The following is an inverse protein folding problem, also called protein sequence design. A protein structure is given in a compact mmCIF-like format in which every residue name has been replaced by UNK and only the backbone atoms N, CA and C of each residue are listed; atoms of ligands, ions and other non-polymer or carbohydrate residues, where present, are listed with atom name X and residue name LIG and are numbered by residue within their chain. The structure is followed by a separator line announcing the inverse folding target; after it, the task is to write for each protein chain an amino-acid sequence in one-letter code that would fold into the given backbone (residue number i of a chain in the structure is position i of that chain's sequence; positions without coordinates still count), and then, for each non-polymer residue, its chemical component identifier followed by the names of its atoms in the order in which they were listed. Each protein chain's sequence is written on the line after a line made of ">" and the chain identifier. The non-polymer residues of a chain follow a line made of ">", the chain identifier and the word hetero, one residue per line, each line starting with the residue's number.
data_IF_764116419477
#
_entry.id   IF_764116419477
#
_cell.length_a   1.000
_cell.length_b   1.000
_cell.length_c   1.000
_cell.angle_alpha   90.00
_cell.angle_beta   90.00
_cell.angle_gamma   90.00
#
_symmetry.space_group_name_H-M   'P 1'
#
loop_
_entity.id
_entity.type
_entity.pdbx_description
1 polymer ?
#
# COMPACT_ATOMS: atom_id res chain seq x y z
N UNK A 1 49.58 6.40 0.47
CA UNK A 1 48.94 6.83 1.47
C UNK A 1 48.03 7.58 0.75
N UNK A 2 46.80 6.87 0.66
CA UNK A 2 45.59 7.84 -0.03
C UNK A 2 44.64 7.80 1.20
N UNK A 3 44.62 8.84 2.10
CA UNK A 3 43.21 9.01 3.21
C UNK A 3 41.94 8.51 2.17
N UNK A 4 41.40 7.85 3.03
CA UNK A 4 39.85 7.11 2.76
C UNK A 4 38.79 8.49 2.72
N UNK A 5 38.72 9.06 1.75
CA UNK A 5 37.05 9.91 1.93
C UNK A 5 36.04 9.26 2.71
N UNK A 6 35.94 9.29 3.59
CA UNK A 6 34.64 8.92 4.56
C UNK A 6 33.51 9.35 4.12
N UNK A 7 32.91 9.13 3.62
CA UNK A 7 31.45 9.49 2.75
C UNK A 7 30.72 8.95 3.76
N UNK A 8 30.38 10.56 4.28
CA UNK A 8 28.85 10.51 5.24
C UNK A 8 28.28 9.50 5.05
N UNK A 9 27.88 8.79 5.96
CA UNK A 9 26.71 7.38 5.93
C UNK A 9 25.61 8.72 5.85
N UNK A 10 24.82 8.41 4.58
CA UNK A 10 23.17 9.50 4.40
C UNK A 10 22.33 8.86 5.57
N UNK A 11 22.24 9.59 6.38
CA UNK A 11 21.16 9.02 7.95
C UNK A 11 21.49 10.13 9.00
N UNK A 12 22.99 10.34 9.09
CA UNK A 12 23.72 11.16 9.90
C UNK A 12 23.68 12.91 9.61
N UNK A 13 22.73 13.40 8.48
CA UNK A 13 22.35 14.89 8.38
C UNK A 13 21.49 15.65 9.85
N UNK A 14 22.53 16.32 10.26
CA UNK A 14 21.63 17.64 11.31
C UNK A 14 20.70 18.36 11.02
N UNK A 15 19.60 17.82 11.17
CA UNK A 15 18.33 18.86 10.83
C UNK A 15 17.47 18.45 10.07
N UNK A 16 17.14 17.28 9.69
CA UNK A 16 16.10 16.77 8.47
C UNK A 16 14.69 16.76 9.74
N UNK A 17 14.04 17.48 9.09
CA UNK A 17 12.34 16.98 9.49
C UNK A 17 11.66 16.14 9.25
N UNK A 18 10.78 15.74 10.06
CA UNK A 18 9.56 14.61 9.90
C UNK A 18 8.25 15.38 9.58
N UNK A 19 7.81 15.18 8.67
CA UNK A 19 6.64 15.63 7.87
C UNK A 19 5.23 15.50 9.26
N UNK A 20 5.18 14.58 10.22
CA UNK A 20 4.39 14.18 11.08
C UNK A 20 4.60 14.39 12.32
N UNK A 21 5.84 15.14 12.75
CA UNK A 21 6.31 15.57 14.07
C UNK A 21 7.53 16.58 14.49
N UNK A 22 7.46 17.08 13.29
CA UNK A 22 9.28 18.21 13.19
C UNK A 22 9.89 17.79 13.00
N UNK A 23 10.77 18.56 13.67
CA UNK A 23 12.81 18.08 14.55
C UNK A 23 12.60 16.79 15.04
N UNK A 24 13.32 15.59 14.45
CA UNK A 24 13.49 14.22 15.00
C UNK A 24 15.18 13.57 14.62
N UNK A 25 15.03 12.98 15.18
CA UNK A 25 16.54 12.39 14.73
C UNK A 25 16.23 10.81 13.90
N UNK A 26 17.22 10.41 13.13
CA UNK A 26 17.02 9.29 11.92
C UNK A 26 17.81 7.93 12.12
N UNK A 27 17.11 7.07 11.91
CA UNK A 27 18.11 5.87 12.13
C UNK A 27 17.53 4.77 10.89
N UNK A 28 18.90 4.39 10.22
CA UNK A 28 18.41 3.38 9.37
C UNK A 28 18.19 2.28 9.58
N UNK A 29 17.25 1.92 9.02
CA UNK A 29 16.16 0.52 9.26
C UNK A 29 16.27 -0.40 8.69
N UNK A 30 16.57 -0.52 7.30
CA UNK A 30 17.25 -1.24 5.99
C UNK A 30 17.88 -0.37 4.75
N UNK A 31 18.92 -0.97 4.55
CA UNK A 31 19.07 -0.92 2.95
C UNK A 31 18.67 -1.80 2.09
N UNK A 32 18.30 -1.32 0.63
CA UNK A 32 18.08 -2.44 -0.22
C UNK A 32 17.93 -1.96 -1.72
N UNK A 33 18.05 -2.77 -2.64
CA UNK A 33 18.59 -2.63 -4.04
C UNK A 33 17.08 -2.56 -4.64
N UNK A 34 16.65 -1.47 -5.55
CA UNK A 34 15.32 -1.51 -5.97
C UNK A 34 16.10 -2.31 -7.05
N UNK A 35 15.44 -3.66 -7.91
CA UNK A 35 15.45 -4.79 -8.55
C UNK A 35 15.03 -4.70 -10.02
N UNK A 36 14.22 -3.04 -10.36
CA UNK A 36 13.79 -2.62 -11.64
C UNK A 36 14.86 -1.51 -12.14
N UNK A 37 14.98 -0.66 -11.27
CA UNK A 37 16.33 0.12 -11.98
C UNK A 37 17.55 0.39 -11.06
N UNK A 38 17.84 -0.59 -10.54
CA UNK A 38 19.19 -1.53 -9.68
C UNK A 38 19.75 -0.52 -9.35
N UNK A 39 19.41 0.63 -8.49
CA UNK A 39 19.55 1.67 -7.49
C UNK A 39 19.51 1.24 -6.32
N UNK A 40 20.24 1.48 -5.27
CA UNK A 40 19.90 1.43 -3.58
C UNK A 40 19.79 2.37 -3.08
N UNK A 41 18.42 1.99 -1.99
CA UNK A 41 18.05 3.36 -1.12
C UNK A 41 18.21 2.08 0.12
N UNK A 42 18.10 3.56 1.14
CA UNK A 42 17.91 3.45 2.38
C UNK A 42 16.16 3.65 2.69
N UNK A 43 15.78 3.33 3.89
CA UNK A 43 14.96 3.24 4.59
C UNK A 43 15.41 3.69 6.02
N UNK A 44 14.58 5.00 6.40
CA UNK A 44 15.25 5.80 7.51
C UNK A 44 13.89 5.83 8.42
N UNK A 45 14.53 5.46 9.39
CA UNK A 45 13.13 5.55 10.57
C UNK A 45 12.97 7.06 11.28
N UNK A 46 12.03 7.69 11.59
CA UNK A 46 12.08 8.69 12.82
C UNK A 46 12.23 8.28 14.05
N UNK A 47 13.05 8.50 14.84
CA UNK A 47 13.27 8.31 15.97
C UNK A 47 12.14 8.50 16.83
N UNK A 48 11.13 9.51 16.81
CA UNK A 48 10.30 10.09 17.44
C UNK A 48 9.03 9.12 17.43
N UNK A 49 8.38 8.92 16.04
CA UNK A 49 6.93 8.93 15.25
C UNK A 49 7.11 7.16 14.71
N UNK A 50 8.20 7.01 14.79
CA UNK A 50 8.45 5.70 13.61
C UNK A 50 8.13 5.45 12.50
N UNK A 51 7.64 6.75 11.62
CA UNK A 51 7.51 6.65 10.30
C UNK A 51 8.60 6.42 9.67
N UNK A 52 8.96 5.45 8.59
CA UNK A 52 10.30 4.89 7.74
C UNK A 52 9.88 6.10 6.51
N UNK A 53 11.31 6.71 5.73
CA UNK A 53 11.09 7.32 4.50
C UNK A 53 12.03 6.84 4.00
N UNK A 54 11.71 6.13 2.09
CA UNK A 54 13.27 5.72 1.30
C UNK A 54 13.76 7.36 1.31
N UNK A 55 15.12 7.16 0.88
CA UNK A 55 16.09 7.60 0.88
C UNK A 55 17.31 7.35 0.11
N UNK A 56 17.40 7.77 -1.18
CA UNK A 56 17.35 9.38 -2.00
C UNK A 56 15.65 9.12 -1.83
N UNK A 57 15.26 10.24 -1.62
CA UNK A 57 12.93 10.10 -2.07
C UNK A 57 13.75 10.14 -4.09
N UNK A 58 12.75 9.47 -4.14
CA UNK A 58 12.84 9.73 -5.86
C UNK A 58 12.52 10.79 -6.64
N UNK A 59 12.97 11.62 -7.59
CA UNK A 59 11.64 12.22 -8.28
C UNK A 59 10.70 11.92 -8.59
N UNK A 60 9.58 12.97 -9.19
CA UNK A 60 8.65 12.44 -10.41
C UNK A 60 9.09 11.45 -11.05
N UNK A 61 9.72 12.27 -12.25
CA UNK A 61 10.83 11.65 -13.45
C UNK A 61 11.40 10.04 -13.04
N UNK A 62 11.96 9.99 -11.86
CA UNK A 62 12.64 9.16 -11.70
C UNK A 62 11.38 8.11 -11.54
N UNK A 63 9.91 8.14 -10.82
CA UNK A 63 8.93 7.10 -10.74
C UNK A 63 8.26 6.89 -11.96
N UNK A 64 7.94 8.00 -12.87
CA UNK A 64 7.45 7.83 -13.80
C UNK A 64 7.41 6.34 -14.39
N UNK A 65 8.71 5.57 -14.77
CA UNK A 65 8.59 4.14 -15.34
C UNK A 65 7.54 3.44 -14.66
N UNK A 66 7.89 3.33 -13.09
CA UNK A 66 7.11 2.22 -12.29
C UNK A 66 5.78 2.28 -12.47
N UNK A 67 4.88 3.67 -13.05
CA UNK A 67 3.38 3.62 -13.24
C UNK A 67 3.32 3.62 -14.94
N UNK A 68 4.28 3.11 -15.48
CA UNK A 68 3.96 2.53 -16.86
C UNK A 68 2.15 2.51 -17.36
N UNK A 69 1.69 1.87 -18.07
CA UNK A 69 0.39 1.98 -18.67
C UNK A 69 0.15 0.41 -18.31
N UNK A 70 1.05 -0.35 -18.24
CA UNK A 70 1.16 -2.18 -17.86
C UNK A 70 1.11 -2.21 -16.36
N UNK A 71 1.52 -0.91 -15.85
CA UNK A 71 1.27 -0.87 -14.10
C UNK A 71 -0.30 -0.71 -13.65
N UNK A 72 -1.14 -0.14 -14.67
CA UNK A 72 -2.29 0.31 -14.44
C UNK A 72 -3.19 -0.92 -14.98
N UNK A 73 -3.20 -1.18 -16.11
CA UNK A 73 -3.21 -2.47 -17.04
C UNK A 73 -5.37 -1.94 -17.41
N UNK A 74 -4.91 -2.21 -18.76
CA UNK A 74 -5.86 -1.83 -19.76
C UNK A 74 -7.32 -1.46 -19.89
N UNK A 75 -7.74 -2.78 -18.85
CA UNK A 75 -8.84 -3.34 -19.06
C UNK A 75 -9.41 -4.15 -17.40
N UNK A 76 -10.38 -4.78 -17.68
CA UNK A 76 -11.11 -5.60 -16.79
C UNK A 76 -10.70 -6.85 -15.78
N UNK A 77 -9.52 -7.16 -16.72
CA UNK A 77 -8.18 -8.39 -15.61
C UNK A 77 -6.79 -7.73 -15.86
N UNK A 78 -6.15 -8.02 -14.38
CA UNK A 78 -4.86 -7.91 -14.69
C UNK A 78 -4.43 -9.29 -13.99
N UNK A 79 -4.94 -10.09 -13.98
CA UNK A 79 -4.59 -11.59 -13.11
C UNK A 79 -5.23 -12.78 -14.04
N UNK A 80 -4.82 -14.32 -13.51
CA UNK A 80 -5.32 -14.99 -14.68
C UNK A 80 -6.99 -15.45 -13.83
N UNK A 81 -7.84 -15.56 -14.84
CA UNK A 81 -9.21 -15.51 -14.55
C UNK A 81 -9.57 -16.57 -13.31
N UNK A 82 -9.14 -17.31 -12.49
CA UNK A 82 -9.65 -17.34 -11.40
C UNK A 82 -9.10 -17.03 -10.35
N UNK A 83 -7.61 -16.41 -10.67
CA UNK A 83 -7.57 -15.30 -9.13
C UNK A 83 -8.14 -14.40 -9.68
N UNK A 84 -8.94 -13.48 -10.72
CA UNK A 84 -9.93 -12.49 -10.92
C UNK A 84 -10.86 -13.09 -10.40
N UNK A 85 -11.85 -13.78 -10.20
CA UNK A 85 -13.20 -13.95 -9.47
C UNK A 85 -12.62 -13.66 -7.62
N UNK A 86 -11.26 -14.71 -7.24
CA UNK A 86 -10.90 -14.96 -5.91
C UNK A 86 -10.69 -13.17 -6.05
N UNK A 87 -9.60 -12.42 -6.41
CA UNK A 87 -9.89 -11.07 -6.25
C UNK A 87 -11.37 -9.91 -5.99
N UNK A 88 -12.11 -10.64 -6.71
CA UNK A 88 -13.31 -10.08 -7.14
C UNK A 88 -14.36 -10.10 -5.48
N UNK A 89 -13.93 -11.65 -5.11
CA UNK A 89 -14.55 -12.20 -3.71
C UNK A 89 -13.59 -11.41 -2.62
N UNK A 90 -12.33 -10.88 -2.83
CA UNK A 90 -11.79 -9.94 -1.66
C UNK A 90 -12.44 -8.59 -1.52
N UNK A 91 -12.88 -7.90 -2.82
CA UNK A 91 -13.74 -6.35 -3.12
C UNK A 91 -14.80 -6.72 -2.55
N UNK A 92 -15.24 -7.73 -2.49
CA UNK A 92 -17.03 -7.80 -1.95
C UNK A 92 -16.52 -7.77 -0.30
N UNK A 93 -15.91 -8.71 0.34
CA UNK A 93 -15.57 -8.98 1.60
C UNK A 93 -15.08 -7.56 2.26
N UNK A 94 -13.79 -6.57 1.51
CA UNK A 94 -13.76 -5.05 1.55
C UNK A 94 -15.04 -4.56 1.61
N UNK A 95 -15.87 -4.27 0.64
CA UNK A 95 -17.18 -3.61 0.64
C UNK A 95 -17.95 -4.20 2.14
N UNK A 96 -17.88 -5.32 2.29
CA UNK A 96 -18.90 -5.32 3.83
C UNK A 96 -18.51 -5.05 4.92
N UNK A 97 -17.43 -4.92 4.60
CA UNK A 97 -16.62 -4.67 5.94
C UNK A 97 -16.90 -3.28 6.80
N UNK A 98 -16.53 -2.30 5.61
CA UNK A 98 -16.57 -1.02 4.93
C UNK A 98 -18.36 -0.79 5.41
N UNK A 99 -19.09 -1.21 5.25
CA UNK A 99 -20.62 -1.44 4.82
C UNK A 99 -21.07 -1.34 6.01
N UNK A 100 -20.37 -2.17 7.13
CA UNK A 100 -20.53 -2.35 8.12
C UNK A 100 -20.67 -1.45 9.49
N UNK A 101 -19.70 -0.80 9.17
CA UNK A 101 -19.21 0.61 9.81
C UNK A 101 -20.44 1.62 10.42
N UNK A 102 -21.27 1.58 8.92
CA UNK A 102 -22.87 2.37 9.29
C UNK A 102 -23.61 1.98 9.85
N UNK A 103 -23.70 -0.07 8.82
CA UNK A 103 -24.75 -0.86 9.30
C UNK A 103 -25.97 -0.40 8.09
N UNK A 104 -25.65 0.71 7.52
CA UNK A 104 -26.56 1.31 6.32
C UNK A 104 -25.48 2.08 5.58
N UNK A 105 -26.44 2.09 3.85
CA UNK A 105 -25.92 3.06 2.72
C UNK A 105 -25.63 4.57 3.47
N UNK A 106 -24.43 5.26 2.74
CA UNK A 106 -23.72 6.25 3.08
C UNK A 106 -22.93 6.70 2.45
N UNK A 107 -22.28 7.92 2.69
CA UNK A 107 -21.51 8.94 1.48
C UNK A 107 -20.04 8.21 1.75
N UNK A 108 -19.24 7.58 0.90
CA UNK A 108 -17.89 7.06 0.76
C UNK A 108 -17.02 8.19 -0.44
N UNK A 109 -15.91 8.30 -0.11
CA UNK A 109 -15.05 8.51 -0.94
C UNK A 109 -13.20 7.51 -0.69
N UNK A 110 -13.57 7.11 -1.56
CA UNK A 110 -11.91 6.19 -2.04
C UNK A 110 -10.52 6.79 -2.72
N UNK A 111 -9.56 6.84 -2.05
CA UNK A 111 -8.31 7.22 -2.36
C UNK A 111 -7.59 6.63 -2.70
N UNK A 112 -7.27 7.19 -4.58
CA UNK A 112 -6.87 5.85 -5.10
C UNK A 112 -7.45 4.69 -5.44
N UNK A 113 -8.46 5.22 -6.06
CA UNK A 113 -9.45 3.44 -6.61
C UNK A 113 -8.79 2.66 -7.40
N UNK A 114 -7.90 2.80 -8.26
CA UNK A 114 -7.37 1.97 -8.97
C UNK A 114 -8.56 1.50 -9.55
N UNK A 115 -9.05 0.44 -9.72
CA UNK A 115 -10.35 -0.36 -11.13
C UNK A 115 -11.81 -0.11 -10.47
N UNK A 116 -11.37 0.46 -9.34
CA UNK A 116 -12.71 0.77 -8.89
C UNK A 116 -13.61 -0.13 -8.63
N UNK A 117 -13.60 -1.18 -9.06
CA UNK A 117 -14.23 -2.58 -8.65
C UNK A 117 -15.16 -2.19 -6.93
N UNK A 118 -13.85 -2.09 -6.48
CA UNK A 118 -14.55 -1.91 -4.93
C UNK A 118 -15.62 -0.92 -4.19
N UNK A 119 -15.46 0.73 -5.48
CA UNK A 119 -16.77 1.36 -5.37
C UNK A 119 -17.64 0.75 -5.90
N UNK A 120 -17.69 0.12 -7.27
CA UNK A 120 -18.58 -0.18 -8.03
C UNK A 120 -19.56 -0.81 -6.95
N UNK A 121 -18.88 -1.90 -6.29
CA UNK A 121 -19.83 -3.06 -5.27
C UNK A 121 -20.62 -2.38 -4.49
N UNK A 122 -20.02 -1.05 -4.05
CA UNK A 122 -20.65 -0.24 -3.40
C UNK A 122 -21.94 0.86 -3.88
N UNK A 123 -21.78 1.34 -4.32
CA UNK A 123 -23.00 1.46 -5.50
C UNK A 123 -23.94 0.82 -5.97
N UNK A 124 -23.77 -0.60 -6.40
CA UNK A 124 -24.52 -1.78 -6.23
C UNK A 124 -25.44 -1.83 -5.50
N UNK A 125 -24.64 -1.48 -3.51
CA UNK A 125 -25.50 -1.64 -2.51
C UNK A 125 -26.23 -0.37 -2.05
N UNK A 126 -26.58 0.81 -2.94
CA UNK A 126 -27.33 2.15 -2.81
C UNK A 126 -25.87 3.01 -1.88
N UNK A 127 -24.90 2.98 -1.92
CA UNK A 127 -23.39 3.73 -1.30
C UNK A 127 -23.43 4.74 -2.38
N UNK A 128 -23.37 6.65 -1.64
CA UNK A 128 -23.03 7.17 -2.74
C UNK A 128 -21.56 7.91 -2.27
N UNK A 129 -21.17 7.11 -4.30
CA UNK A 129 -19.69 6.74 -4.13
C UNK A 129 -18.64 8.01 -4.70
N UNK A 130 -17.35 7.97 -4.28
CA UNK A 130 -16.87 9.16 -4.73
C UNK A 130 -15.37 8.62 -4.91
N UNK A 131 -14.25 9.02 -5.50
CA UNK A 131 -12.82 8.67 -5.65
C UNK A 131 -11.96 9.65 -6.17
N UNK A 132 -10.66 9.63 -5.64
CA UNK A 132 -9.88 10.24 -6.60
C UNK A 132 -8.62 8.82 -6.85
N UNK A 133 -8.00 9.19 -8.09
CA UNK A 133 -7.42 8.97 -8.80
C UNK A 133 -5.95 9.54 -9.78
N UNK A 134 -4.65 8.98 -9.94
CA UNK A 134 -3.60 9.51 -10.63
C UNK A 134 -3.95 9.26 -12.16
N UNK A 135 -3.72 7.97 -12.08
CA UNK A 135 -4.45 6.99 -13.15
C UNK A 135 -5.16 7.60 -13.80
N UNK A 136 -4.69 8.29 -15.15
CA UNK A 136 -5.99 8.74 -16.12
C UNK A 136 -6.74 7.77 -16.72
N UNK A 137 -6.32 6.70 -17.19
CA UNK A 137 -6.78 5.90 -17.99
C UNK A 137 -7.64 4.67 -16.58
N UNK A 138 -7.48 4.96 -15.62
CA UNK A 138 -8.20 4.03 -14.54
C UNK A 138 -9.62 5.04 -14.56
N UNK A 139 -9.10 6.46 -13.60
CA UNK A 139 -9.85 7.18 -14.05
C UNK A 139 -10.99 7.68 -14.94
N UNK A 140 -10.78 7.28 -15.88
CA UNK A 140 -11.56 7.62 -17.32
C UNK A 140 -12.50 6.30 -16.96
N UNK A 141 -11.40 4.63 -17.15
CA UNK A 141 -12.07 3.53 -17.27
C UNK A 141 -13.56 3.67 -15.97
N UNK A 142 -13.00 4.05 -14.65
CA UNK A 142 -13.79 4.36 -13.64
C UNK A 142 -15.25 5.57 -14.10
N UNK A 143 -15.62 6.00 -14.71
CA UNK A 143 -16.43 7.10 -14.98
C UNK A 143 -17.06 7.10 -16.06
N UNK A 144 -16.54 6.36 -17.25
CA UNK A 144 -16.81 6.29 -18.57
C UNK A 144 -17.79 4.19 -18.64
N UNK A 145 -17.31 3.72 -17.91
CA UNK A 145 -17.40 2.03 -17.79
C UNK A 145 -18.69 1.73 -16.89
N UNK A 146 -17.86 2.55 -15.44
CA UNK A 146 -19.23 2.09 -14.18
C UNK A 146 -19.62 3.13 -13.76
N UNK A 147 -19.75 4.28 -14.86
CA UNK A 147 -20.73 5.31 -14.18
C UNK A 147 -20.62 6.03 -12.47
N UNK A 148 -18.92 5.90 -12.39
CA UNK A 148 -18.39 5.99 -10.92
C UNK A 148 -18.38 7.66 -11.00
N UNK A 149 -18.37 8.71 -9.67
CA UNK A 149 -17.56 9.95 -9.66
C UNK A 149 -16.10 9.71 -9.13
N UNK A 150 -15.36 9.63 -9.80
CA UNK A 150 -14.01 9.57 -9.82
C UNK A 150 -13.34 11.39 -10.24
N UNK A 151 -12.82 11.55 -9.48
CA UNK A 151 -11.52 12.57 -9.99
C UNK A 151 -9.82 11.69 -10.42
N UNK A 152 -9.70 13.04 -11.51
CA UNK A 152 -8.03 13.17 -11.50
C UNK A 152 -7.37 13.63 -10.46
N UNK A 153 -6.21 12.82 -9.77
CA UNK A 153 -5.50 13.49 -9.13
C UNK A 153 -5.27 13.17 -7.58
N UNK A 154 -4.92 14.45 -6.75
CA UNK A 154 -4.67 14.61 -5.20
C UNK A 154 -6.21 14.90 -4.82
N UNK A 155 -6.75 14.37 -3.85
CA UNK A 155 -7.67 14.38 -3.09
C UNK A 155 -8.27 16.12 -2.66
N UNK A 156 -7.18 16.80 -2.42
CA UNK A 156 -7.23 18.17 -2.13
C UNK A 156 -7.62 18.86 -3.16
N UNK A 157 -7.80 18.82 -3.98
CA UNK A 157 -7.70 19.34 -5.21
C UNK A 157 -8.91 18.90 -5.94
N UNK A 158 -10.05 18.19 -4.97
CA UNK A 158 -11.17 17.63 -5.65
C UNK A 158 -12.29 18.78 -5.18
N UNK A 159 -11.61 19.64 -4.69
CA UNK A 159 -12.59 20.68 -4.22
C UNK A 159 -14.16 20.15 -3.31
N UNK A 160 -14.33 19.57 -2.29
CA UNK A 160 -15.19 18.54 -1.76
C UNK A 160 -15.07 19.62 -0.53
N UNK A 161 -16.49 19.20 0.26
CA UNK A 161 -16.98 20.07 1.57
C UNK A 161 -16.79 19.84 2.31
N UNK A 162 -16.70 20.33 3.61
CA UNK A 162 -16.20 19.86 5.14
C UNK A 162 -17.47 19.09 5.44
N UNK A 163 -16.78 17.70 5.85
CA UNK A 163 -18.53 16.97 6.46
C UNK A 163 -19.22 16.28 5.56
N UNK A 164 -18.54 16.10 4.27
CA UNK A 164 -19.56 15.57 3.31
C UNK A 164 -19.32 13.96 3.72
N UNK A 165 -18.21 13.61 4.14
CA UNK A 165 -18.29 12.12 4.17
C UNK A 165 -18.33 10.87 5.34
N UNK A 166 -19.20 10.31 5.13
CA UNK A 166 -19.08 9.20 6.52
C UNK A 166 -18.23 8.33 6.54
N UNK A 167 -17.65 7.59 5.47
CA UNK A 167 -16.50 7.20 5.40
C UNK A 167 -15.03 7.65 4.36
N UNK A 168 -14.02 7.13 4.39
CA UNK A 168 -13.07 7.96 3.70
C UNK A 168 -11.71 6.19 4.22
N UNK A 169 -11.43 5.91 2.31
CA UNK A 169 -10.87 5.07 2.29
C UNK A 169 -9.19 4.97 1.80
N UNK A 170 -8.56 4.72 2.10
CA UNK A 170 -7.33 4.29 1.24
C UNK A 170 -6.57 2.99 1.79
N UNK A 171 -6.50 2.37 0.51
CA UNK A 171 -6.48 0.93 0.50
C UNK A 171 -5.19 1.12 -0.64
N UNK A 172 -3.18 0.55 0.53
CA UNK A 172 -2.27 0.66 -0.15
C UNK A 172 -1.74 1.67 -1.04
N UNK A 173 -2.26 3.27 -0.80
CA UNK A 173 -2.11 4.37 -0.80
C UNK A 173 -1.27 5.24 -0.31
N UNK A 174 -1.52 5.30 0.83
CA UNK A 174 -1.00 6.16 1.33
C UNK A 174 0.92 6.09 1.83
N UNK A 175 0.99 4.96 1.64
CA UNK A 175 2.75 4.77 1.30
C UNK A 175 3.58 5.19 0.49
N UNK A 176 2.41 5.54 -1.05
CA UNK A 176 3.06 6.07 -1.96
C UNK A 176 3.16 7.51 -2.37
N UNK A 177 2.15 8.37 -1.36
CA UNK A 177 2.11 9.77 -1.36
C UNK A 177 3.30 10.66 -1.32
N UNK A 178 3.37 11.39 -1.53
CA UNK A 178 4.22 12.52 -1.53
C UNK A 178 4.09 13.08 -0.29
N UNK A 179 2.81 13.74 0.36
CA UNK A 179 2.42 14.62 1.69
C UNK A 179 1.07 13.67 2.21
N UNK A 180 1.57 12.56 2.54
CA UNK A 180 0.39 11.37 3.08
C UNK A 180 0.15 12.56 4.70
N UNK A 181 0.48 13.56 5.39
CA UNK A 181 0.01 14.43 6.45
C UNK A 181 -0.90 15.15 5.94
N UNK A 182 -0.06 15.72 4.47
CA UNK A 182 -1.74 16.80 4.02
C UNK A 182 -2.48 15.72 3.56
N UNK A 183 -2.96 14.80 3.01
CA UNK A 183 -3.92 13.86 2.98
C UNK A 183 -4.54 13.47 3.95
N UNK A 184 -3.92 13.17 5.48
CA UNK A 184 -5.03 12.56 6.29
C UNK A 184 -5.37 13.66 6.87
N UNK A 185 -4.91 14.87 6.75
CA UNK A 185 -4.95 16.22 7.47
C UNK A 185 -7.16 16.68 6.69
N UNK A 186 -6.87 16.52 5.02
CA UNK A 186 -7.93 16.27 4.56
C UNK A 186 -8.77 15.58 4.64
N UNK A 187 -8.49 14.29 4.61
CA UNK A 187 -9.58 13.03 5.21
C UNK A 187 -10.11 13.58 6.36
N UNK A 188 -9.42 14.19 7.57
CA UNK A 188 -9.53 14.67 8.37
C UNK A 188 -10.88 15.96 8.47
N UNK A 189 -10.64 16.77 7.25
CA UNK A 189 -11.49 18.11 7.03
C UNK A 189 -12.45 17.15 6.79
N UNK A 190 -12.65 16.26 5.86
CA UNK A 190 -13.43 15.81 4.59
C UNK A 190 -14.43 15.02 5.66
N UNK A 191 -14.43 14.09 6.54
CA UNK A 191 -14.98 13.62 7.38
C UNK A 191 -16.04 14.19 8.07
N UNK A 192 -17.44 13.82 8.49
CA UNK A 192 -18.47 14.22 9.10
C UNK A 192 -17.74 13.91 10.98
N UNK A 193 -18.30 14.34 11.49
CA UNK A 193 -18.06 14.19 13.13
C UNK A 193 -18.89 12.80 13.45
N UNK A 194 -17.75 11.94 13.56
CA UNK A 194 -18.32 10.28 13.96
C UNK A 194 -17.78 9.43 12.97
N UNK A 195 -17.46 10.15 12.05
CA UNK A 195 -17.52 9.25 10.62
C UNK A 195 -15.83 8.70 10.20
N UNK A 196 -16.02 7.42 9.74
CA UNK A 196 -14.69 6.52 9.55
C UNK A 196 -13.52 7.31 8.79
N UNK A 197 -12.64 6.83 8.67
CA UNK A 197 -10.97 6.79 8.01
C UNK A 197 -10.37 5.29 8.25
N UNK A 198 -9.99 4.33 7.00
CA UNK A 198 -10.12 3.14 6.66
C UNK A 198 -8.91 3.58 6.12
N UNK A 199 -7.86 3.05 6.53
CA UNK A 199 -6.68 2.96 6.07
C UNK A 199 -5.71 1.81 5.94
N UNK A 200 -5.53 1.14 4.81
CA UNK A 200 -4.50 0.05 4.33
C UNK A 200 -3.34 0.10 4.41
N UNK A 201 -2.67 -0.21 4.54
CA UNK A 201 -0.63 -0.30 4.05
C UNK A 201 0.24 -1.57 5.18
N UNK A 202 1.11 -1.70 4.43
CA UNK A 202 2.13 -2.76 5.30
C UNK A 202 2.54 -2.00 6.57
N UNK A 203 2.58 -3.29 7.33
CA UNK A 203 3.17 -3.08 8.35
C UNK A 203 4.96 -3.43 8.54
N UNK A 204 5.67 -2.47 8.66
CA UNK A 204 6.87 -1.98 8.82
C UNK A 204 7.25 -2.39 10.21
N UNK A 205 6.29 -2.56 11.30
CA UNK A 205 6.99 -3.58 12.05
C UNK A 205 6.89 -5.04 12.45
N UNK A 206 5.69 -4.85 11.41
CA UNK A 206 5.48 -6.86 11.44
C UNK A 206 6.31 -8.11 11.39
N UNK A 207 6.66 -9.19 11.89
CA UNK A 207 7.30 -10.17 12.28
C UNK A 207 8.21 -10.26 10.54
N UNK A 208 7.62 -10.56 9.87
CA UNK A 208 7.83 -10.34 8.40
C UNK A 208 8.77 -9.35 7.97
N UNK A 209 8.95 -8.02 8.22
CA UNK A 209 9.56 -7.23 7.86
C UNK A 209 10.98 -7.39 8.45
N UNK A 210 10.39 -7.45 9.88
CA UNK A 210 11.51 -7.82 10.60
C UNK A 210 12.72 -8.89 10.45
N UNK A 211 12.05 -10.25 10.04
CA UNK A 211 12.69 -11.49 9.67
C UNK A 211 13.55 -11.14 8.02
N UNK A 212 12.62 -10.42 7.50
CA UNK A 212 13.32 -10.65 5.88
C UNK A 212 14.02 -9.51 5.45
N UNK A 213 13.71 -7.86 6.22
CA UNK A 213 14.54 -7.24 5.73
C UNK A 213 14.27 -6.46 4.54
N UNK A 214 15.57 -6.53 3.64
CA UNK A 214 15.61 -6.32 2.39
C UNK A 214 14.48 -6.88 1.46
N UNK A 215 14.02 -8.23 1.44
CA UNK A 215 13.75 -9.11 0.80
C UNK A 215 12.23 -9.51 1.37
N UNK A 216 11.52 -8.26 1.82
CA UNK A 216 10.59 -8.30 2.84
C UNK A 216 9.45 -7.59 1.21
N UNK A 217 8.76 -8.27 1.27
CA UNK A 217 7.85 -8.33 -0.11
C UNK A 217 6.92 -6.82 -0.63
N UNK A 218 6.56 -6.39 0.88
CA UNK A 218 5.77 -4.97 1.09
C UNK A 218 6.97 -4.03 1.17
N UNK A 219 8.39 -4.02 1.50
CA UNK A 219 9.40 -2.97 1.22
C UNK A 219 9.47 -2.62 0.06
N UNK A 220 9.26 -2.41 -1.49
CA UNK A 220 8.23 -2.00 -2.50
C UNK A 220 9.64 -1.21 -2.58
N UNK A 221 10.63 -0.68 -2.55
CA UNK A 221 11.11 0.97 -2.92
C UNK A 221 11.79 0.56 -4.34
N UNK A 222 11.62 1.78 -5.00
CA UNK A 222 11.41 3.45 -4.66
C UNK A 222 9.97 3.62 -4.73
N UNK A 223 8.86 2.73 -4.46
CA UNK A 223 7.87 2.75 -5.11
C UNK A 223 7.14 3.55 -4.04
N UNK A 224 7.09 2.62 -2.51
CA UNK A 224 7.00 2.95 -0.93
C UNK A 224 7.45 4.26 -0.73
N UNK A 225 7.24 5.77 -0.52
CA UNK A 225 8.00 6.80 -0.20
C UNK A 225 7.96 6.47 1.25
N UNK A 226 6.96 6.10 1.86
CA UNK A 226 6.54 5.92 3.39
C UNK A 226 6.14 4.66 3.79
N UNK A 227 6.97 4.26 4.86
CA UNK A 227 6.82 3.26 5.56
C UNK A 227 6.26 3.35 7.23
N UNK A 228 5.25 2.68 7.17
CA UNK A 228 4.16 2.92 8.39
C UNK A 228 4.36 1.89 9.01
N UNK A 229 3.83 1.84 10.52
CA UNK A 229 3.42 0.60 11.70
C UNK A 229 1.95 0.97 12.14
N UNK A 230 1.74 -0.02 12.92
CA UNK A 230 0.69 -0.08 13.83
C UNK A 230 0.44 1.21 15.05
N UNK A 231 1.67 1.09 15.41
CA UNK A 231 2.36 2.50 16.76
C UNK A 231 1.92 3.47 16.19
N UNK A 232 2.65 3.98 14.77
CA UNK A 232 2.81 5.33 14.46
C UNK A 232 1.56 5.50 13.71
N UNK A 233 0.55 4.63 13.04
CA UNK A 233 -0.60 5.24 12.29
C UNK A 233 -1.40 5.68 14.00
N UNK A 234 -1.19 4.72 14.85
CA UNK A 234 -2.30 5.39 16.32
C UNK A 234 -2.19 6.89 16.78
N UNK A 235 -0.45 7.29 17.00
CA UNK A 235 -0.60 8.30 16.92
C UNK A 235 -0.89 9.30 16.25
N UNK A 236 -0.56 9.20 14.99
CA UNK A 236 -0.51 10.47 14.20
C UNK A 236 -2.07 10.65 14.10
N UNK A 237 -2.89 9.46 14.10
CA UNK A 237 -4.48 9.17 13.32
C UNK A 237 -5.06 9.93 15.11
N UNK A 238 -4.75 9.73 15.70
CA UNK A 238 -4.95 10.51 17.79
C UNK A 238 -4.64 11.36 17.76
N UNK A 239 -3.41 12.39 17.13
CA UNK A 239 -3.06 13.55 17.14
C UNK A 239 -4.10 14.52 15.99
N UNK A 240 -4.67 13.54 14.77
CA UNK A 240 -5.36 14.49 14.15
C UNK A 240 -7.09 14.75 14.28
N UNK A 241 -7.09 13.65 15.57
CA UNK A 241 -8.51 13.97 16.32
C UNK A 241 -9.61 12.91 16.00
N UNK A 242 -8.81 11.77 14.80
CA UNK A 242 -9.27 10.31 14.23
C UNK A 242 -8.77 8.89 15.00
N UNK A 243 -9.05 9.06 16.71
CA UNK A 243 -8.41 7.98 17.12
C UNK A 243 -8.81 6.37 16.40
N UNK A 244 -7.93 5.92 17.11
CA UNK A 244 -7.84 4.21 16.24
C UNK A 244 -9.00 3.18 17.07
N UNK A 245 -10.05 3.19 16.49
CA UNK A 245 -10.95 1.91 17.16
C UNK A 245 -11.13 1.08 16.98
N UNK A 246 -10.67 -0.04 15.70
CA UNK A 246 -10.20 -1.34 14.96
C UNK A 246 -8.68 -1.17 14.12
N UNK A 247 -8.23 -2.35 14.34
CA UNK A 247 -6.94 -2.55 13.44
C UNK A 247 -7.06 -4.36 13.52
N UNK A 248 -7.06 -4.05 12.36
CA UNK A 248 -6.87 -5.69 11.69
C UNK A 248 -5.24 -5.70 11.11
N UNK A 249 -4.90 -6.98 11.51
CA UNK A 249 -3.66 -7.65 10.87
C UNK A 249 -3.53 -8.66 9.89
N UNK A 250 -4.64 -9.25 8.93
CA UNK A 250 -4.70 -10.28 8.57
C UNK A 250 -5.98 -9.43 7.13
N UNK A 251 -5.25 -9.85 5.86
CA UNK A 251 -5.89 -9.94 4.97
C UNK A 251 -6.04 -10.86 4.13
N UNK A 252 -7.14 -11.76 3.82
CA UNK A 252 -6.75 -13.49 2.87
C UNK A 252 -6.25 -12.86 1.34
N UNK A 253 -6.49 -11.69 0.77
CA UNK A 253 -5.64 -11.32 -0.51
C UNK A 253 -4.10 -10.66 -0.44
N UNK A 254 -3.89 -10.93 0.92
CA UNK A 254 -2.41 -10.08 0.87
C UNK A 254 -1.28 -10.73 2.29
N UNK A 255 -1.73 -11.13 2.95
CA UNK A 255 -0.80 -11.74 4.14
C UNK A 255 -0.27 -13.00 3.91
N UNK A 256 -1.46 -14.10 3.11
CA UNK A 256 -0.46 -15.18 3.24
C UNK A 256 0.47 -15.05 1.93
N UNK A 257 0.27 -14.31 1.12
CA UNK A 257 0.99 -14.02 -0.58
C UNK A 257 2.08 -13.08 0.18
N UNK A 258 2.06 -12.11 0.37
CA UNK A 258 3.41 -11.55 1.18
C UNK A 258 4.36 -12.41 1.91
N UNK A 259 3.31 -13.12 3.14
CA UNK A 259 4.21 -14.48 3.76
C UNK A 259 5.63 -15.10 2.46
N UNK A 260 4.67 -15.81 1.95
CA UNK A 260 5.27 -16.44 0.71
C UNK A 260 6.03 -15.84 0.28
N UNK A 261 6.22 -14.90 -0.55
CA UNK A 261 6.72 -14.12 -1.60
C UNK A 261 8.06 -14.05 -0.63
N UNK A 262 8.01 -13.46 0.54
CA UNK A 262 8.92 -12.59 1.20
C UNK A 262 9.80 -14.10 1.54
N UNK A 263 9.41 -15.32 1.83
CA UNK A 263 9.98 -16.42 2.22
C UNK A 263 10.65 -16.79 0.96
N UNK A 264 10.25 -16.82 -0.77
CA UNK A 264 10.53 -17.02 -1.57
C UNK A 264 11.99 -16.48 -2.14
N UNK A 265 11.71 -14.67 -1.67
CA UNK A 265 12.76 -13.78 -2.17
C UNK A 265 14.09 -14.55 -1.01
N UNK A 266 13.97 -14.76 0.37
CA UNK A 266 15.21 -14.47 1.21
C UNK A 266 15.73 -15.92 0.79
N UNK A 267 15.14 -16.83 -0.10
CA UNK A 267 15.71 -18.26 -0.90
C UNK A 267 16.41 -18.18 -1.60
N UNK A 268 16.76 -16.83 -1.94
CA UNK A 268 17.29 -16.36 -3.04
C UNK A 268 16.32 -17.00 -4.98
N UNK A 269 15.07 -17.20 -4.64
CA UNK A 269 14.61 -16.74 -5.75
C UNK A 269 14.70 -15.40 -6.48
N UNK A 270 14.37 -15.35 -7.53
CA UNK A 270 14.22 -14.48 -8.34
C UNK A 270 13.11 -13.12 -7.68
N UNK A 271 13.71 -12.13 -7.27
CA UNK A 271 12.48 -11.33 -5.94
C UNK A 271 11.68 -10.87 -6.70
N UNK A 272 10.23 -11.49 -6.05
CA UNK A 272 9.23 -10.77 -6.37
C UNK A 272 8.50 -11.71 -7.50
N UNK A 273 9.13 -12.88 -8.15
CA UNK A 273 9.08 -13.81 -8.94
C UNK A 273 7.41 -14.52 -9.50
N UNK A 274 7.55 -14.55 -8.15
CA UNK A 274 5.82 -15.71 -8.39
C UNK A 274 4.74 -14.65 -8.58
N UNK A 275 4.87 -12.93 -7.63
CA UNK A 275 3.77 -12.16 -8.09
C UNK A 275 4.27 -11.64 -9.69
N UNK A 276 5.46 -11.30 -10.20
CA UNK A 276 5.89 -10.97 -11.33
C UNK A 276 4.60 -12.14 -12.26
N UNK A 277 4.69 -13.75 -12.18
CA UNK A 277 4.54 -14.37 -13.21
C UNK A 277 2.78 -14.33 -13.01
N UNK A 278 2.47 -14.10 -11.89
CA UNK A 278 0.71 -14.34 -11.85
C UNK A 278 -0.05 -12.66 -12.55
N UNK A 279 1.25 -11.52 -12.67
CA UNK A 279 1.12 -10.48 -13.14
C UNK A 279 0.98 -10.39 -14.37
N UNK A 280 1.68 -11.30 -14.98
CA UNK A 280 2.23 -11.37 -16.64
C UNK A 280 1.70 -12.35 -17.59
N UNK A 281 0.74 -12.84 -16.98
CA UNK A 281 -0.47 -13.39 -17.19
C UNK A 281 -1.08 -12.85 -18.43
N UNK A 282 -1.26 -11.31 -18.44
CA UNK A 282 -1.70 -10.49 -19.23
C UNK A 282 -0.89 -9.35 -19.98
N UNK A 283 0.06 -9.03 -19.26
CA UNK A 283 1.01 -7.33 -19.56
C UNK A 283 1.31 -7.78 -21.10
N UNK A 284 0.96 -7.33 -21.76
CA UNK A 284 1.34 -6.74 -23.16
C UNK A 284 2.67 -6.70 -23.59
N UNK A 285 3.57 -6.22 -22.60
CA UNK A 285 5.06 -6.47 -22.96
C UNK A 285 5.51 -7.04 -22.08
N UNK A 286 6.80 -7.89 -22.35
CA UNK A 286 7.14 -8.94 -21.48
C UNK A 286 8.14 -8.00 -20.33
N UNK A 287 7.84 -8.20 -19.08
CA UNK A 287 8.84 -7.88 -18.10
C UNK A 287 10.17 -7.90 -18.80
N UNK A 288 11.01 -7.04 -18.75
CA UNK A 288 12.40 -7.24 -19.78
C UNK A 288 13.33 -7.80 -18.40
N UNK A 289 13.74 -8.84 -19.56
CA UNK A 289 14.50 -10.20 -18.67
C UNK A 289 13.77 -11.55 -19.03
N UNK A 290 12.48 -11.28 -19.45
CA UNK A 290 11.63 -12.71 -19.43
C UNK A 290 12.18 -13.31 -20.28
N UNK A 291 12.98 -14.39 -20.05
CA UNK A 291 12.59 -15.93 -20.76
C UNK A 291 12.74 -16.74 -19.84
N UNK A 292 11.70 -17.98 -19.83
CA UNK A 292 11.26 -18.87 -18.81
C UNK A 292 12.74 -19.57 -18.52
N UNK A 293 13.28 -18.94 -17.60
CA UNK A 293 14.08 -19.58 -17.07
C UNK A 293 13.97 -20.39 -15.81
N UNK A 294 14.85 -21.55 -15.78
CA UNK A 294 14.41 -22.68 -14.72
C UNK A 294 14.10 -22.33 -13.18
N UNK A 295 14.53 -21.32 -12.61
CA UNK A 295 14.55 -20.71 -11.16
C UNK A 295 13.11 -20.08 -10.99
N UNK A 296 12.23 -19.49 -12.30
CA UNK A 296 10.88 -18.80 -12.18
C UNK A 296 10.32 -20.14 -12.47
N UNK A 297 10.05 -21.35 -12.95
CA UNK A 297 9.35 -22.44 -12.51
C UNK A 297 9.29 -23.37 -11.18
N UNK A 298 10.22 -23.15 -11.18
CA UNK A 298 10.74 -23.62 -9.09
C UNK A 298 10.41 -22.74 -8.32
N UNK A 299 10.27 -21.18 -8.27
CA UNK A 299 9.16 -20.50 -7.60
C UNK A 299 7.79 -20.46 -7.87
N UNK A 300 7.56 -20.95 -9.10
CA UNK A 300 5.99 -21.58 -9.33
C UNK A 300 5.95 -22.73 -8.35
N UNK A 301 6.22 -23.78 -8.78
CA UNK A 301 5.79 -24.87 -7.85
C UNK A 301 6.07 -24.70 -6.02
N UNK A 302 7.15 -23.98 -5.71
CA UNK A 302 7.72 -23.94 -4.56
C UNK A 302 6.60 -23.06 -3.91
N UNK A 303 6.14 -21.98 -4.58
CA UNK A 303 4.74 -21.38 -4.27
C UNK A 303 3.43 -22.12 -3.93
N UNK A 304 3.27 -23.06 -4.65
CA UNK A 304 1.94 -24.21 -4.82
C UNK A 304 2.13 -24.83 -3.23
N UNK A 305 3.51 -25.26 -3.45
CA UNK A 305 3.28 -25.91 -2.09
C UNK A 305 3.41 -25.78 -1.02
N UNK A 306 3.97 -24.26 -0.73
CA UNK A 306 4.37 -23.58 0.43
C UNK A 306 3.20 -22.81 0.54
N UNK A 307 2.03 -22.62 0.03
CA UNK A 307 0.80 -21.63 -0.11
C UNK A 307 -0.24 -22.38 1.00
N UNK A 308 -0.53 -23.34 1.25
CA UNK A 308 -1.16 -23.54 2.71
C UNK A 308 -0.27 -23.21 4.03
N UNK A 309 1.04 -23.69 4.17
CA UNK A 309 1.00 -22.93 5.25
C UNK A 309 1.88 -21.19 5.53
N UNK A 310 1.94 -21.16 4.14
CA UNK A 310 1.95 -19.30 4.39
C UNK A 310 0.58 -18.94 5.10
N UNK A 311 -0.47 -19.32 4.17
CA UNK A 311 -1.91 -19.07 5.23
C UNK A 311 -1.97 -19.38 6.36
N UNK A 312 -1.69 -20.74 7.13
CA UNK A 312 -1.45 -20.63 8.39
C UNK A 312 -0.46 -19.92 9.52
N UNK A 313 0.34 -19.91 8.38
CA UNK A 313 2.16 -18.68 9.07
C UNK A 313 1.07 -17.00 9.36
N UNK A 314 0.56 -16.67 8.44
CA UNK A 314 0.04 -15.28 8.39
C UNK A 314 -1.38 -15.32 9.31
N UNK A 315 -2.00 -15.81 9.31
CA UNK A 315 -3.10 -16.44 10.50
C UNK A 315 -2.06 -16.48 11.75
N UNK A 316 -1.13 -16.75 12.19
CA UNK A 316 -0.35 -17.36 13.20
C UNK A 316 -0.15 -15.58 13.59
N UNK A 317 0.71 -15.07 12.42
CA UNK A 317 0.92 -13.37 12.80
C UNK A 317 -0.13 -13.22 12.77
N UNK A 318 -1.78 -12.58 12.80
CA UNK A 318 -2.37 -12.47 12.50
C UNK A 318 -2.88 -12.42 13.93
N UNK A 319 -2.85 -13.46 14.95
CA UNK A 319 -2.88 -13.92 16.36
C UNK A 319 -1.94 -13.26 17.33
N UNK A 320 -0.97 -12.84 16.80
CA UNK A 320 0.39 -12.17 17.16
C UNK A 320 0.31 -10.92 17.08
N UNK A 321 -0.53 -10.33 16.37
CA UNK A 321 -0.29 -9.15 15.83
C UNK A 321 1.02 -8.31 14.77
N UNK A 322 0.78 -9.24 14.47
CA UNK A 322 2.51 -8.78 13.87
C UNK A 322 1.76 -9.27 11.66
N UNK A 323 1.21 -9.20 11.74
CA UNK A 323 0.55 -9.40 9.99
C UNK A 323 1.56 -8.22 9.60
N UNK A 324 1.99 -9.10 7.97
CA UNK A 324 2.17 -7.96 7.07
C UNK A 324 1.98 -6.58 6.21
N UNK A 325 0.33 -7.03 6.69
CA UNK A 325 -0.19 -6.01 6.38
C UNK A 325 -1.25 -4.80 7.27
N UNK A 326 -1.65 -3.97 7.84
CA UNK A 326 -2.50 -3.82 8.76
C UNK A 326 -3.49 -3.08 7.94
N UNK A 327 -5.10 -2.96 8.39
CA UNK A 327 -6.04 -2.28 7.99
C UNK A 327 -6.64 -1.31 9.85
N UNK A 328 -6.03 -0.45 10.02
CA UNK A 328 -6.86 0.27 10.54
C UNK A 328 -7.80 1.17 10.50
N UNK A 329 -8.74 1.33 11.19
CA UNK A 329 -10.23 1.65 11.18
C UNK A 329 -10.07 2.61 12.16
N UNK A 330 -10.14 4.01 11.90
CA UNK A 330 -10.17 5.77 12.74
C UNK A 330 -11.59 6.06 12.62
N UNK A 331 -11.71 6.63 13.34
CA UNK A 331 -13.58 7.67 14.12
C UNK A 331 -12.86 9.26 14.42
N UNK A 332 -13.39 10.13 13.21
CA UNK A 332 -13.17 11.39 13.49
C UNK A 332 -14.01 11.59 14.79
N UNK A 333 -13.27 12.25 15.97
CA UNK A 333 -14.26 12.96 16.92
C UNK A 333 -15.53 13.79 16.71
N UNK A 334 -16.65 13.76 17.52
CA UNK A 334 -17.49 14.62 17.35
C UNK A 334 -17.14 15.68 17.56
#
# INVERSE_FOLDING_TARGET
>A
MRLAEEQARPGDEPGRRCIFCGPAGWACWVSARDHEGGRTFQVLRCTTCGVGVTEPTPTEDELAPYYSPAYYGDGDGQFLGPFEGLIRGFQVSRARRVAALLGRPGRILDIGVGRAKFLATLSDWGWEVYGTEFSEASARFAREQLGLRVAIGDVAAAGHKDGSFDVITLWHVLEHLRDPAGTLRECRRLLRPGGFLVVAVPNADSLEARLSGAAWFHLDVPRHLHHFSERALRRILADLGCPVRRVRHFTLAHSPFSLLQSGLNLLGLPHNGLYNQIRAGQAREPVRGWTIRPRGLAAALLGTVLAPLALVGALGCALARTGGDIVVVAQKNG
#
